data_IF_280479020977
#
_entry.id   IF_280479020977
#
_cell.length_a   1.000
_cell.length_b   1.000
_cell.length_c   1.000
_cell.angle_alpha   90.00
_cell.angle_beta   90.00
_cell.angle_gamma   90.00
#
_symmetry.space_group_name_H-M   'P 1'
#
loop_
_entity.id
_entity.type
_entity.pdbx_description
1 polymer ?
#
# COMPACT_ATOMS: atom_id res chain seq x y z
N UNK A 1 10.02 -7.27 12.83
CA UNK A 1 9.95 -5.89 12.93
C UNK A 1 10.69 -5.99 12.09
N UNK A 2 10.00 -4.55 10.78
CA UNK A 2 11.29 -3.90 9.86
C UNK A 2 11.36 -2.68 9.88
N UNK A 3 12.38 -2.30 9.71
CA UNK A 3 13.13 -0.86 9.76
C UNK A 3 13.93 -0.42 8.94
N UNK A 4 13.44 0.29 7.83
CA UNK A 4 14.24 0.81 6.24
C UNK A 4 14.73 2.43 6.38
N UNK A 5 16.02 2.66 6.29
CA UNK A 5 16.28 4.21 6.75
C UNK A 5 16.73 4.38 5.34
N UNK A 6 16.61 5.61 4.93
CA UNK A 6 17.53 6.02 4.02
C UNK A 6 16.48 6.07 2.75
N UNK A 7 17.56 6.11 1.75
CA UNK A 7 17.42 5.60 0.25
C UNK A 7 17.34 4.19 -0.52
N UNK A 8 16.68 3.32 -0.18
CA UNK A 8 16.62 1.80 -0.64
C UNK A 8 16.46 1.59 -2.20
N UNK A 9 17.23 0.87 -3.05
CA UNK A 9 17.14 0.25 -3.91
C UNK A 9 16.56 -1.07 -3.97
N UNK A 10 15.47 -1.60 -4.34
CA UNK A 10 15.14 -3.18 -4.34
C UNK A 10 15.34 -3.36 -5.81
N UNK A 11 15.82 -5.01 -5.57
CA UNK A 11 15.69 -5.68 -7.53
C UNK A 11 14.39 -5.90 -7.81
N UNK A 12 13.86 -6.21 -8.78
CA UNK A 12 12.58 -6.19 -9.73
C UNK A 12 11.63 -6.92 -8.66
N UNK A 13 12.08 -7.58 -8.64
CA UNK A 13 10.58 -8.85 -7.76
C UNK A 13 11.16 -8.92 -6.25
N UNK A 14 12.22 -7.89 -5.38
CA UNK A 14 12.26 -7.85 -4.24
C UNK A 14 12.71 -8.62 -3.59
N UNK A 15 13.20 -9.49 -4.27
CA UNK A 15 14.27 -10.42 -3.08
C UNK A 15 15.68 -10.23 -3.22
N UNK A 16 15.94 -9.03 -3.56
CA UNK A 16 17.46 -8.66 -3.25
C UNK A 16 17.44 -6.88 -3.47
N UNK A 17 18.00 -6.08 -2.46
CA UNK A 17 18.40 -4.92 -2.09
C UNK A 17 19.81 -4.89 -3.09
N UNK A 18 19.23 -4.11 -4.57
CA UNK A 18 20.37 -3.50 -5.48
C UNK A 18 21.27 -2.56 -4.67
N UNK A 19 20.64 -1.49 -4.11
CA UNK A 19 21.53 -0.53 -3.83
C UNK A 19 21.32 0.12 -2.21
N UNK A 20 22.15 0.96 -1.31
CA UNK A 20 21.76 1.28 -0.54
C UNK A 20 22.87 2.60 -0.62
N UNK A 21 22.04 4.12 -0.33
CA UNK A 21 22.55 5.51 -0.18
C UNK A 21 23.45 5.82 1.01
N UNK A 22 24.46 5.95 1.01
CA UNK A 22 25.52 6.45 2.28
C UNK A 22 25.17 6.28 3.93
N UNK A 23 23.79 7.03 4.01
CA UNK A 23 23.07 7.03 4.92
C UNK A 23 22.51 6.09 5.23
N UNK A 24 21.65 4.75 4.48
CA UNK A 24 20.49 4.06 4.45
C UNK A 24 20.67 2.05 4.71
N UNK A 25 20.26 1.63 5.36
CA UNK A 25 19.86 0.73 6.13
C UNK A 25 18.68 -0.12 6.17
N UNK A 26 19.08 -0.96 5.98
CA UNK A 26 17.88 -2.14 6.10
C UNK A 26 17.80 -2.99 7.01
N UNK A 27 17.12 -3.47 8.06
CA UNK A 27 16.83 -4.23 9.43
C UNK A 27 15.47 -5.20 9.19
N UNK A 28 15.91 -5.78 9.02
CA UNK A 28 14.64 -7.21 9.30
C UNK A 28 15.22 -8.16 10.65
N UNK A 29 13.77 -8.34 11.44
CA UNK A 29 13.77 -8.97 12.88
C UNK A 29 12.42 -9.89 12.63
N UNK A 30 12.93 -10.95 12.95
CA UNK A 30 12.01 -12.42 13.09
C UNK A 30 12.28 -12.66 14.47
N UNK A 31 11.51 -13.55 14.95
CA UNK A 31 11.58 -14.24 16.61
C UNK A 31 12.94 -15.00 16.09
N UNK A 32 13.62 -15.67 15.83
CA UNK A 32 14.85 -16.26 15.62
C UNK A 32 15.95 -15.58 14.65
N UNK A 33 15.38 -14.84 14.09
CA UNK A 33 16.48 -14.22 12.96
C UNK A 33 16.77 -12.56 12.51
N UNK A 34 18.23 -12.19 12.86
CA UNK A 34 18.26 -10.68 12.49
C UNK A 34 18.79 -10.57 11.24
N UNK A 35 18.42 -9.51 10.65
CA UNK A 35 19.37 -9.91 9.02
C UNK A 35 18.95 -8.05 8.59
N UNK A 36 20.27 -7.85 8.45
CA UNK A 36 20.95 -6.24 8.26
C UNK A 36 21.67 -6.04 7.02
N UNK A 37 21.32 -5.05 6.46
CA UNK A 37 21.91 -4.51 5.13
C UNK A 37 22.70 -2.72 5.27
N UNK A 38 23.99 -3.12 5.06
CA UNK A 38 24.53 -1.64 5.03
C UNK A 38 25.04 -1.03 4.06
N UNK A 39 25.31 -0.01 3.22
CA UNK A 39 26.42 0.31 2.16
C UNK A 39 27.72 -0.23 2.33
N UNK A 40 27.99 -1.03 1.36
CA UNK A 40 29.53 -1.84 1.34
C UNK A 40 30.39 -1.07 0.34
N UNK A 41 31.86 -0.93 0.95
CA UNK A 41 32.69 -0.25 0.76
C UNK A 41 33.13 -0.27 -0.90
N UNK A 42 32.81 -1.35 -1.96
CA UNK A 42 32.59 -1.07 -3.12
C UNK A 42 31.31 -0.96 -3.67
N UNK A 43 30.41 -0.51 -3.09
CA UNK A 43 28.97 0.68 -3.75
C UNK A 43 27.97 -0.76 -3.54
N UNK A 44 28.36 -2.14 -3.11
CA UNK A 44 27.30 -3.43 -2.70
C UNK A 44 26.91 -3.25 -1.36
N UNK A 45 25.76 -3.63 -1.53
CA UNK A 45 25.45 -4.21 0.07
C UNK A 45 25.90 -4.97 0.69
N UNK A 46 26.29 -4.51 2.07
CA UNK A 46 26.67 -5.68 2.87
C UNK A 46 26.12 -6.23 3.43
N UNK A 47 25.56 -7.18 3.79
CA UNK A 47 24.22 -8.41 4.01
C UNK A 47 24.95 -9.19 5.91
N UNK A 48 24.55 -9.20 6.65
CA UNK A 48 24.39 -9.60 7.56
C UNK A 48 23.40 -10.66 8.04
N UNK A 49 23.25 -11.55 8.52
CA UNK A 49 22.51 -12.65 8.82
C UNK A 49 23.07 -13.45 9.74
N UNK A 50 22.17 -13.33 11.39
CA UNK A 50 22.10 -14.31 12.50
C UNK A 50 20.89 -14.81 12.50
N UNK A 51 21.08 -16.22 13.36
CA UNK A 51 19.39 -17.11 12.99
C UNK A 51 20.57 -18.08 14.59
N UNK A 52 19.25 -17.51 15.53
CA UNK A 52 19.64 -18.15 16.87
C UNK A 52 20.66 -17.57 17.62
N UNK A 53 21.15 -16.07 17.41
CA UNK A 53 22.49 -15.55 17.24
C UNK A 53 23.41 -15.65 17.24
N UNK A 54 23.45 -17.21 15.96
CA UNK A 54 24.76 -17.50 15.82
C UNK A 54 24.73 -16.61 14.05
N UNK A 55 25.90 -16.44 13.77
CA UNK A 55 26.21 -15.93 12.14
C UNK A 55 26.35 -17.02 11.37
N UNK A 56 25.58 -16.32 10.15
CA UNK A 56 25.71 -17.12 8.64
C UNK A 56 26.20 -16.32 7.85
N UNK A 57 26.65 -17.39 6.44
CA UNK A 57 27.65 -16.59 5.90
C UNK A 57 27.04 -15.64 4.59
N UNK A 58 27.89 -14.74 3.81
CA UNK A 58 26.93 -13.74 3.05
C UNK A 58 25.80 -14.36 2.10
N UNK A 59 26.47 -15.72 1.48
CA UNK A 59 25.61 -16.48 0.50
C UNK A 59 23.86 -16.92 1.41
N UNK A 60 24.16 -17.50 2.45
CA UNK A 60 22.95 -18.04 3.23
C UNK A 60 22.24 -16.47 3.67
N UNK A 61 22.53 -15.16 4.26
CA UNK A 61 22.21 -13.74 4.08
C UNK A 61 21.29 -13.21 2.96
N UNK A 62 22.15 -13.67 1.52
CA UNK A 62 21.00 -13.70 0.34
C UNK A 62 19.95 -14.17 -0.01
N UNK A 63 19.97 -15.53 0.55
CA UNK A 63 19.03 -16.37 0.23
C UNK A 63 17.86 -15.88 1.28
N UNK A 64 18.71 -16.14 2.28
CA UNK A 64 17.34 -15.61 3.87
C UNK A 64 16.41 -14.21 2.81
N UNK A 65 17.03 -13.24 2.81
CA UNK A 65 16.65 -11.69 2.52
C UNK A 65 16.17 -11.96 1.19
N UNK A 66 15.89 -13.00 0.17
CA UNK A 66 15.38 -13.40 -1.34
C UNK A 66 13.95 -13.26 -0.53
N UNK A 67 13.80 -14.72 0.58
CA UNK A 67 13.01 -15.69 1.16
C UNK A 67 11.96 -14.69 1.63
N UNK A 68 12.69 -13.94 2.50
CA UNK A 68 11.79 -12.97 3.85
C UNK A 68 11.79 -11.39 3.43
N UNK A 69 12.25 -10.88 2.44
CA UNK A 69 12.38 -9.28 1.79
C UNK A 69 10.90 -9.21 1.19
N UNK A 70 10.12 -9.97 0.00
CA UNK A 70 9.16 -10.07 -0.67
C UNK A 70 7.72 -10.37 0.48
N UNK A 71 7.78 -10.73 1.52
CA UNK A 71 6.80 -10.57 2.68
C UNK A 71 6.79 -9.63 3.51
N UNK A 72 8.09 -8.93 3.85
CA UNK A 72 8.21 -8.11 5.10
C UNK A 72 7.70 -6.20 4.20
N UNK A 73 8.89 -6.57 2.91
CA UNK A 73 7.68 -5.33 2.50
C UNK A 73 6.45 -5.26 1.82
N UNK A 74 5.72 -6.35 1.55
CA UNK A 74 4.34 -6.44 1.17
C UNK A 74 3.51 -6.27 2.47
N UNK A 75 3.46 -6.74 3.40
CA UNK A 75 3.08 -6.54 4.70
C UNK A 75 3.24 -5.53 5.49
N UNK A 76 4.44 -4.61 5.21
CA UNK A 76 4.34 -3.09 5.68
C UNK A 76 4.20 -2.39 4.88
N UNK A 77 4.45 -2.09 3.44
CA UNK A 77 3.74 -1.33 2.32
C UNK A 77 5.35 -0.66 1.83
N UNK A 78 6.27 -1.24 2.40
CA UNK A 78 7.34 -0.02 2.19
C UNK A 78 7.75 -0.81 0.17
N UNK A 79 8.35 0.28 -0.30
CA UNK A 79 8.09 0.42 -1.63
C UNK A 79 7.12 -0.30 -2.57
N UNK A 80 5.79 0.32 -1.85
CA UNK A 80 4.38 -0.40 -2.47
C UNK A 80 4.23 0.53 -3.64
N UNK A 81 4.77 1.50 -3.74
CA UNK A 81 4.51 2.07 -5.40
C UNK A 81 5.24 0.94 -6.38
N UNK A 82 6.19 0.68 -5.98
CA UNK A 82 7.07 -0.18 -7.11
C UNK A 82 6.51 -1.21 -7.32
N UNK A 83 5.62 -2.06 -6.15
CA UNK A 83 5.21 -3.28 -6.36
C UNK A 83 4.23 -2.85 -7.35
N UNK A 84 3.01 -2.05 -6.86
CA UNK A 84 1.90 -1.74 -7.66
C UNK A 84 2.06 -1.69 -9.16
N UNK A 85 3.55 -1.06 -9.53
CA UNK A 85 4.03 -0.08 -10.77
C UNK A 85 4.13 -1.49 -11.56
N UNK A 86 5.07 -2.56 -11.13
CA UNK A 86 5.22 -3.95 -11.65
C UNK A 86 4.24 -4.93 -11.81
N UNK A 87 3.34 -4.73 -10.76
CA UNK A 87 1.84 -6.03 -11.17
C UNK A 87 1.15 -5.00 -11.90
N UNK A 88 0.66 -4.13 -12.30
CA UNK A 88 0.16 -2.92 -13.15
C UNK A 88 0.89 -3.45 -14.77
N UNK A 89 1.85 -3.45 -15.21
CA UNK A 89 2.79 -4.00 -16.13
C UNK A 89 2.89 -4.97 -16.43
N UNK A 90 2.69 -6.10 -15.90
CA UNK A 90 2.53 -7.69 -15.54
C UNK A 90 1.24 -7.98 -16.67
N UNK A 91 0.11 -7.52 -15.63
CA UNK A 91 -0.80 -8.26 -15.93
C UNK A 91 -2.44 -7.17 -15.97
N UNK A 92 -2.13 -5.97 -16.06
CA UNK A 92 -2.75 -4.57 -16.14
C UNK A 92 -3.66 -4.84 -14.17
N UNK A 93 -4.75 -3.79 -14.19
CA UNK A 93 -5.50 -4.05 -12.91
C UNK A 93 -5.90 -5.32 -12.12
N UNK A 94 -5.70 -6.64 -12.90
CA UNK A 94 -5.83 -8.14 -12.78
C UNK A 94 -4.46 -8.53 -11.99
N UNK A 95 -3.04 -7.85 -12.21
CA UNK A 95 -1.70 -8.20 -11.84
C UNK A 95 -1.88 -7.07 -10.01
N UNK A 96 -2.25 -6.14 -10.20
CA UNK A 96 -2.95 -5.29 -8.93
C UNK A 96 -3.64 -6.27 -7.84
N UNK A 97 -4.69 -6.70 -8.09
CA UNK A 97 -6.12 -7.27 -7.53
C UNK A 97 -5.41 -8.84 -7.11
N UNK A 98 -4.83 -9.33 -7.89
CA UNK A 98 -3.77 -10.36 -7.14
C UNK A 98 -2.86 -10.27 -6.35
N UNK A 99 -1.71 -8.88 -6.20
CA UNK A 99 -1.30 -8.44 -5.52
C UNK A 99 -1.67 -7.91 -4.14
N UNK A 100 -3.11 -7.23 -3.55
CA UNK A 100 -3.57 -7.14 -2.93
C UNK A 100 -4.69 -8.23 -1.83
N UNK A 101 -4.84 -9.27 -3.23
CA UNK A 101 -5.07 -10.84 -2.16
C UNK A 101 -4.04 -11.13 -1.31
N UNK A 102 -2.95 -11.24 -1.74
CA UNK A 102 -1.38 -11.57 -0.61
C UNK A 102 -1.32 -10.86 0.19
N UNK A 103 -1.88 -9.28 0.50
CA UNK A 103 -1.70 -8.66 1.56
C UNK A 103 -2.80 -9.02 2.66
N UNK A 104 -2.06 -9.06 3.95
CA UNK A 104 -2.78 -10.11 4.90
C UNK A 104 -2.95 -8.40 6.09
N UNK A 105 -2.50 -7.53 5.80
CA UNK A 105 -2.15 -5.92 6.17
C UNK A 105 -3.18 -5.29 5.59
N UNK A 106 -4.47 -4.95 6.24
CA UNK A 106 -5.26 -4.16 5.63
C UNK A 106 -5.15 -2.27 5.41
N UNK A 107 -4.04 -2.11 6.52
CA UNK A 107 -3.22 -0.84 6.24
C UNK A 107 -2.49 -1.04 4.68
N UNK A 108 -1.56 -1.94 4.89
CA UNK A 108 -1.02 -2.29 3.86
C UNK A 108 -1.68 -2.67 2.45
N UNK A 109 -2.69 -3.01 2.32
CA UNK A 109 -3.37 -3.19 1.43
C UNK A 109 -4.09 -2.15 0.83
N UNK A 110 -4.44 -1.37 1.55
CA UNK A 110 -5.15 0.35 1.50
C UNK A 110 -4.02 1.13 0.74
N UNK A 111 -2.67 1.41 1.08
CA UNK A 111 -1.82 1.96 0.78
C UNK A 111 -1.25 1.24 -1.03
N UNK A 112 -1.36 0.07 -0.73
CA UNK A 112 -1.12 -0.49 -2.19
C UNK A 112 -2.18 -0.39 -3.34
N UNK A 113 -3.32 -0.06 -2.68
CA UNK A 113 -4.62 0.05 -3.49
C UNK A 113 -4.26 1.36 -3.68
N UNK A 114 -4.01 2.67 -2.84
CA UNK A 114 -3.66 4.06 -3.03
C UNK A 114 -3.07 4.86 -4.12
N UNK A 115 -1.93 3.57 -3.77
CA UNK A 115 -0.68 4.03 -5.03
C UNK A 115 -1.19 3.69 -6.66
N UNK A 116 -2.34 2.52 -6.53
CA UNK A 116 -2.12 2.12 -7.70
C UNK A 116 -3.67 3.05 -8.26
N UNK A 117 -4.40 3.54 -7.55
CA UNK A 117 -5.42 4.76 -7.58
C UNK A 117 -4.79 5.95 -7.87
N UNK A 118 -3.78 6.65 -7.59
CA UNK A 118 -3.28 7.78 -7.73
C UNK A 118 -1.96 7.53 -9.35
N UNK A 119 -2.14 6.49 -9.88
CA UNK A 119 -1.50 6.35 -11.34
C UNK A 119 -1.73 6.79 -12.25
N UNK A 120 -1.25 7.93 -13.56
CA UNK A 120 -2.06 8.42 -14.78
C UNK A 120 -2.66 7.61 -15.63
N UNK A 121 -3.75 7.65 -15.87
CA UNK A 121 -3.94 7.07 -17.36
C UNK A 121 -5.13 5.45 -17.01
N UNK A 122 -5.63 5.63 -15.58
CA UNK A 122 -6.19 4.35 -15.43
C UNK A 122 -8.09 4.88 -15.87
N UNK A 123 -8.69 4.48 -16.75
CA UNK A 123 -9.77 3.69 -17.01
C UNK A 123 -10.86 3.62 -16.15
N UNK A 124 -12.20 4.36 -16.27
CA UNK A 124 -13.36 4.31 -15.07
C UNK A 124 -12.81 2.82 -14.96
N UNK A 125 -13.18 1.74 -15.92
CA UNK A 125 -13.38 0.29 -14.93
C UNK A 125 -12.97 0.07 -14.49
N UNK A 126 -10.95 0.24 -14.81
CA UNK A 126 -10.12 -0.12 -13.31
C UNK A 126 -10.18 0.50 -11.89
N UNK A 127 -10.48 1.95 -11.97
CA UNK A 127 -11.04 2.32 -11.30
C UNK A 127 -11.90 1.76 -10.25
N UNK A 128 -13.19 1.47 -10.83
CA UNK A 128 -14.49 0.71 -10.50
C UNK A 128 -13.90 -0.65 -9.90
N UNK A 129 -13.30 -1.10 -10.33
CA UNK A 129 -13.19 -2.53 -10.27
C UNK A 129 -12.07 -2.59 -9.09
N UNK A 130 -11.32 -1.71 -9.12
CA UNK A 130 -10.47 -1.52 -7.44
C UNK A 130 -10.78 -1.36 -6.34
N UNK A 131 -12.11 -0.50 -6.36
CA UNK A 131 -12.86 -0.03 -5.44
C UNK A 131 -13.77 -0.97 -4.63
N UNK A 132 -14.47 -1.81 -6.19
CA UNK A 132 -15.17 -3.07 -5.36
C UNK A 132 -14.57 -4.02 -5.11
N UNK A 133 -13.01 -4.25 -5.75
CA UNK A 133 -12.44 -5.52 -5.02
C UNK A 133 -12.08 -4.67 -3.58
N UNK A 134 -11.67 -4.12 -3.19
CA UNK A 134 -10.80 -3.56 -1.65
C UNK A 134 -12.20 -3.61 -0.77
N UNK A 135 -13.25 -3.24 -1.46
CA UNK A 135 -14.36 -3.43 -0.76
C UNK A 135 -14.98 -4.49 -0.21
N UNK A 136 -14.80 -5.35 -1.02
CA UNK A 136 -14.53 -7.35 -0.23
C UNK A 136 -13.38 -7.97 0.48
N UNK A 137 -12.32 -7.33 -0.07
CA UNK A 137 -10.97 -7.61 0.38
C UNK A 137 -10.62 -7.18 1.38
N UNK A 138 -10.62 -6.05 2.05
CA UNK A 138 -9.80 -5.20 3.16
C UNK A 138 -11.00 -5.40 4.13
N UNK A 139 -10.67 -5.64 5.57
CA UNK A 139 -11.69 -5.79 6.17
C UNK A 139 -11.73 -5.23 7.47
N UNK A 140 -11.30 -3.74 7.09
CA UNK A 140 -10.78 -2.99 8.33
C UNK A 140 -11.67 -1.83 7.50
N UNK A 141 -12.87 -1.37 8.46
CA UNK A 141 -13.74 -0.15 7.61
C UNK A 141 -12.61 1.11 7.99
N UNK A 142 -12.21 1.62 8.43
CA UNK A 142 -11.01 2.94 8.93
C UNK A 142 -10.39 2.77 7.62
N UNK A 143 -9.47 1.68 7.56
CA UNK A 143 -8.56 1.42 6.55
C UNK A 143 -9.34 1.83 4.71
N UNK A 144 -10.84 1.47 4.40
CA UNK A 144 -11.77 1.46 3.68
C UNK A 144 -11.81 3.09 3.41
N UNK A 145 -12.13 3.35 4.74
CA UNK A 145 -12.74 5.24 5.02
C UNK A 145 -11.21 5.90 4.18
N UNK A 146 -10.44 5.67 4.72
CA UNK A 146 -8.99 6.14 4.20
C UNK A 146 -8.82 5.83 2.47
N UNK A 147 -9.03 4.53 2.20
CA UNK A 147 -9.26 4.67 0.81
C UNK A 147 -9.94 5.57 -0.32
N UNK A 148 -11.35 5.27 0.80
CA UNK A 148 -12.29 6.35 0.00
C UNK A 148 -12.02 8.05 -0.17
N UNK A 149 -11.51 8.52 0.90
CA UNK A 149 -10.99 9.39 1.11
C UNK A 149 -10.11 9.87 0.28
N UNK A 150 -9.11 9.26 -0.56
CA UNK A 150 -8.20 9.67 -1.37
C UNK A 150 -8.77 9.33 -2.89
N UNK A 151 -9.67 8.14 -2.94
CA UNK A 151 -10.27 8.17 -4.00
C UNK A 151 -11.21 9.13 -4.57
N UNK A 152 -11.80 9.92 -3.72
CA UNK A 152 -12.87 10.93 -4.06
C UNK A 152 -12.09 12.42 -3.97
N UNK A 153 -11.07 12.71 -3.55
CA UNK A 153 -10.15 14.00 -4.23
C UNK A 153 -9.89 13.56 -5.85
N UNK A 154 -9.63 12.36 -6.08
CA UNK A 154 -9.22 11.92 -7.63
C UNK A 154 -10.00 12.15 -8.43
N UNK A 155 -11.54 11.44 -7.84
CA UNK A 155 -12.45 10.89 -9.02
C UNK A 155 -13.49 11.25 -9.00
N UNK A 156 -13.80 12.59 -7.90
CA UNK A 156 -14.84 13.41 -7.47
C UNK A 156 -15.52 13.34 -8.58
N UNK A 157 -15.23 13.61 -9.66
CA UNK A 157 -15.74 14.52 -10.90
C UNK A 157 -16.05 13.66 -12.25
N UNK A 158 -15.94 12.36 -12.00
CA UNK A 158 -16.32 11.33 -12.83
C UNK A 158 -17.49 10.22 -12.46
N UNK A 159 -18.32 10.30 -13.07
CA UNK A 159 -19.90 10.31 -12.79
C UNK A 159 -19.63 8.72 -13.16
N UNK A 160 -19.13 8.72 -13.47
CA UNK A 160 -19.35 6.49 -14.06
C UNK A 160 -18.41 6.02 -12.92
N UNK A 161 -17.83 6.26 -11.74
CA UNK A 161 -17.31 5.85 -10.64
C UNK A 161 -18.02 6.09 -9.31
N UNK A 162 -18.92 6.85 -9.45
CA UNK A 162 -20.32 6.92 -8.13
C UNK A 162 -20.75 5.71 -7.54
N UNK A 163 -21.22 4.83 -8.29
CA UNK A 163 -21.48 4.31 -7.79
C UNK A 163 -20.86 2.80 -6.98
N UNK A 164 -19.33 2.34 -7.77
CA UNK A 164 -18.72 1.54 -6.86
C UNK A 164 -18.02 2.45 -5.61
N UNK A 165 -18.11 4.16 -5.25
CA UNK A 165 -17.77 4.75 -4.54
C UNK A 165 -19.06 4.75 -3.33
N UNK A 166 -20.12 4.25 -3.52
CA UNK A 166 -21.26 4.42 -2.79
C UNK A 166 -21.31 2.89 -2.78
N UNK A 167 -20.91 1.64 -2.93
CA UNK A 167 -21.25 0.29 -2.72
C UNK A 167 -20.31 0.48 -1.93
N UNK A 168 -18.98 1.15 -2.24
CA UNK A 168 -17.52 0.75 -1.21
C UNK A 168 -18.41 1.23 0.48
N UNK A 169 -19.08 2.33 0.40
CA UNK A 169 -19.22 3.43 1.62
C UNK A 169 -20.47 2.36 1.88
N UNK A 170 -21.48 1.70 1.64
CA UNK A 170 -22.70 1.02 2.08
C UNK A 170 -21.76 -0.42 3.03
N UNK A 171 -21.07 -0.97 1.90
CA UNK A 171 -20.65 -2.44 2.71
C UNK A 171 -19.42 -2.09 4.35
N UNK A 172 -19.59 -0.65 4.48
CA UNK A 172 -19.01 -0.69 6.22
C UNK A 172 -19.90 -0.72 6.74
N UNK A 173 -19.84 -1.54 7.91
CA UNK A 173 -20.69 -1.83 9.19
C UNK A 173 -20.31 -0.88 10.48
N UNK A 174 -19.33 0.19 10.40
CA UNK A 174 -19.14 1.31 11.49
C UNK A 174 -19.91 2.27 10.92
N UNK A 175 -20.58 3.07 11.80
CA UNK A 175 -21.38 3.86 12.04
C UNK A 175 -20.44 5.09 12.19
N UNK A 176 -19.19 4.97 12.65
CA UNK A 176 -18.94 6.30 13.23
C UNK A 176 -17.21 6.35 11.81
N UNK A 177 -17.42 5.61 11.26
CA UNK A 177 -16.37 5.59 9.95
C UNK A 177 -17.39 5.73 8.66
N UNK A 178 -18.31 5.91 8.97
CA UNK A 178 -19.47 6.14 7.85
C UNK A 178 -19.55 7.22 8.43
N UNK A 179 -20.23 8.41 9.27
CA UNK A 179 -20.54 9.22 9.42
C UNK A 179 -19.28 10.24 9.09
N UNK A 180 -18.69 9.44 9.98
CA UNK A 180 -16.90 10.73 9.70
C UNK A 180 -16.60 11.03 8.04
N UNK A 181 -17.08 9.36 7.16
CA UNK A 181 -16.62 9.98 5.94
C UNK A 181 -17.93 10.75 5.13
N UNK A 182 -19.08 10.47 5.42
CA UNK A 182 -20.12 11.40 5.01
C UNK A 182 -20.13 12.73 5.17
N UNK A 183 -19.81 13.26 6.65
CA UNK A 183 -19.71 14.49 7.28
C UNK A 183 -18.72 15.07 6.10
N UNK A 184 -17.18 14.72 6.41
CA UNK A 184 -16.23 15.15 5.56
C UNK A 184 -16.18 15.72 4.07
N UNK A 185 -16.97 14.81 3.55
CA UNK A 185 -16.99 14.55 2.07
C UNK A 185 -18.62 15.07 1.56
N UNK A 186 -19.71 15.15 2.14
CA UNK A 186 -21.02 15.92 1.63
C UNK A 186 -21.09 17.17 2.92
N UNK A 187 -19.99 17.39 3.47
CA UNK A 187 -20.65 18.68 4.22
C UNK A 187 -22.14 18.68 5.02
N UNK A 188 -22.37 19.04 6.38
CA UNK A 188 -23.03 19.25 7.20
C UNK A 188 -24.29 19.80 6.80
N UNK A 189 -24.61 20.87 5.77
CA UNK A 189 -25.37 21.78 5.27
C UNK A 189 -25.98 21.05 4.27
N UNK A 190 -25.33 20.15 2.99
CA UNK A 190 -25.79 19.53 2.16
C UNK A 190 -26.25 18.22 2.58
N UNK A 191 -25.97 17.67 3.30
CA UNK A 191 -26.72 16.52 4.22
C UNK A 191 -27.89 16.98 4.60
N UNK A 192 -28.13 17.79 5.26
CA UNK A 192 -29.55 18.92 5.66
C UNK A 192 -30.61 19.26 4.85
N UNK A 193 -30.06 19.75 3.49
CA UNK A 193 -30.59 19.94 2.54
C UNK A 193 -31.25 19.00 1.92
N UNK A 194 -31.12 17.32 1.42
CA UNK A 194 -31.73 16.44 0.62
C UNK A 194 -30.93 16.81 -0.58
N UNK A 195 -29.81 17.33 -1.14
CA UNK A 195 -29.13 17.39 -2.17
C UNK A 195 -28.11 16.53 -2.45
N UNK A 196 -27.72 16.33 -3.24
CA UNK A 196 -26.52 15.42 -3.50
C UNK A 196 -25.28 16.71 -3.86
N UNK A 197 -24.86 16.94 -3.15
CA UNK A 197 -23.55 18.52 -2.65
C UNK A 197 -22.74 17.59 -4.43
N UNK A 198 -21.97 18.99 -5.10
CA UNK A 198 -20.97 18.38 -5.88
C UNK A 198 -19.45 18.58 -4.70
N UNK A 199 -18.97 17.50 -4.56
CA UNK A 199 -17.54 17.09 -3.65
C UNK A 199 -16.62 18.58 -3.52
N UNK A 200 -16.54 18.92 -2.30
CA UNK A 200 -15.89 20.06 -1.33
C UNK A 200 -14.78 19.52 -0.93
N UNK A 201 -13.74 19.21 -1.10
CA UNK A 201 -12.36 18.05 -0.24
C UNK A 201 -11.54 19.79 0.02
N UNK A 202 -12.28 19.73 1.51
CA UNK A 202 -10.94 20.69 2.23
C UNK A 202 -9.88 19.76 2.41
N UNK A 203 -8.35 20.39 1.45
CA UNK A 203 -7.35 19.71 2.15
C UNK A 203 -6.37 19.73 2.63
N UNK A 204 -7.47 19.74 4.00
CA UNK A 204 -6.25 20.47 5.52
C UNK A 204 -6.76 19.20 6.51
N UNK A 205 -6.89 17.88 6.73
CA UNK A 205 -6.56 17.04 7.35
C UNK A 205 -5.27 16.34 7.93
N UNK A 206 -4.65 17.04 8.64
CA UNK A 206 -4.08 16.25 9.43
C UNK A 206 -3.89 15.35 10.61
#
# INVERSE_FOLDING_TARGET
>A
QVEIEGRVGFGADETSIASLADDASVLLVTEDARFEARPGADGRPQLSLTIDGEPRTAAEAARWCADVLPIACRETAVAFDTRVRAAYQRDGAAGVHHLLDGIRSPYAARLHASAFLAMDGLTDAEIAATLDHVAVSVSDDQERAGLLYEAVGLYAARPAIRTSFLACLDGMASDVERHRFTRNVFGKDALEAGEVPVLAVDPSGC
#
